data_IF_831142961820
#
_entry.id   IF_831142961820
#
_cell.length_a   1.000
_cell.length_b   1.000
_cell.length_c   1.000
_cell.angle_alpha   90.00
_cell.angle_beta   90.00
_cell.angle_gamma   90.00
#
_symmetry.space_group_name_H-M   'P 1'
#
loop_
_entity.id
_entity.type
_entity.pdbx_description
1 polymer ?
#
# COMPACT_ATOMS: atom_id res chain seq x y z
N UNK A 1 7.16 -2.85 -23.07
CA UNK A 1 5.46 -2.74 -22.42
C UNK A 1 4.78 -3.93 -21.44
N UNK A 2 4.60 -5.16 -22.64
CA UNK A 2 3.97 -6.44 -21.75
C UNK A 2 5.08 -7.12 -20.85
N UNK A 3 6.70 -6.80 -21.13
CA UNK A 3 7.77 -7.60 -19.91
C UNK A 3 7.22 -6.42 -18.82
N UNK A 4 7.59 -5.23 -19.28
CA UNK A 4 7.57 -4.27 -17.89
C UNK A 4 6.04 -4.39 -16.70
N UNK A 5 5.10 -4.50 -17.68
CA UNK A 5 3.69 -4.85 -16.68
C UNK A 5 3.96 -6.34 -15.94
N UNK A 6 4.51 -7.40 -16.49
CA UNK A 6 4.60 -8.20 -16.17
C UNK A 6 5.16 -8.63 -15.31
N UNK A 7 6.60 -7.83 -14.87
CA UNK A 7 7.70 -7.57 -13.88
C UNK A 7 6.89 -6.67 -12.64
N UNK A 8 6.20 -5.68 -12.70
CA UNK A 8 5.93 -4.86 -11.88
C UNK A 8 4.31 -5.59 -11.19
N UNK A 9 3.81 -6.42 -12.53
CA UNK A 9 2.64 -7.35 -11.38
C UNK A 9 3.36 -8.20 -10.65
N UNK A 10 4.45 -9.43 -10.92
CA UNK A 10 4.39 -10.05 -10.46
C UNK A 10 5.32 -9.91 -8.78
N UNK A 11 6.61 -8.12 -9.48
CA UNK A 11 6.94 -8.38 -8.10
C UNK A 11 5.91 -7.53 -6.77
N UNK A 12 4.87 -6.99 -7.37
CA UNK A 12 3.84 -5.89 -6.32
C UNK A 12 2.91 -7.50 -5.85
N UNK A 13 2.56 -8.29 -7.19
CA UNK A 13 1.83 -9.43 -6.52
C UNK A 13 2.55 -10.18 -5.66
N UNK A 14 3.97 -10.65 -5.32
CA UNK A 14 4.59 -11.02 -4.51
C UNK A 14 5.15 -10.33 -2.91
N UNK A 15 4.84 -9.06 -3.48
CA UNK A 15 5.49 -8.24 -2.18
C UNK A 15 3.99 -8.08 -1.33
N UNK A 16 2.70 -8.48 -1.89
CA UNK A 16 1.64 -8.48 -1.41
C UNK A 16 0.60 -9.23 -0.67
N UNK A 17 0.96 -10.75 -1.28
CA UNK A 17 0.62 -11.90 -1.25
C UNK A 17 0.81 -12.35 0.76
N UNK A 18 -0.89 -12.54 0.99
CA UNK A 18 -0.91 -12.31 2.54
C UNK A 18 -0.87 -10.92 3.65
N UNK A 19 -1.15 -10.01 2.87
CA UNK A 19 -1.23 -8.88 3.45
C UNK A 19 -2.40 -8.86 4.34
N UNK A 20 -2.58 -8.12 5.63
CA UNK A 20 -3.26 -8.00 6.43
C UNK A 20 -5.07 -7.40 5.58
N UNK A 21 -4.53 -6.28 4.35
CA UNK A 21 -5.69 -5.88 3.85
C UNK A 21 -6.14 -7.25 2.77
N UNK A 22 -5.95 -8.23 2.86
CA UNK A 22 -6.02 -9.45 1.89
C UNK A 22 -7.03 -10.11 3.04
N UNK A 23 -6.20 -10.49 4.33
CA UNK A 23 -7.02 -11.21 5.85
C UNK A 23 -8.44 -10.71 5.76
N UNK A 24 -8.69 -9.06 5.75
CA UNK A 24 -9.58 -8.00 5.78
C UNK A 24 -10.93 -8.46 4.85
N UNK A 25 -10.24 -8.55 3.61
CA UNK A 25 -11.28 -8.87 2.96
C UNK A 25 -11.79 -10.18 2.54
N UNK A 26 -11.27 -11.12 2.36
CA UNK A 26 -11.12 -12.58 2.85
C UNK A 26 -12.59 -12.40 3.77
N UNK A 27 -12.12 -11.70 5.59
CA UNK A 27 -13.16 -11.99 6.20
C UNK A 27 -14.19 -11.50 6.08
N UNK A 28 -14.57 -10.04 5.14
CA UNK A 28 -15.57 -9.09 4.87
C UNK A 28 -16.26 -10.09 4.12
N UNK A 29 -16.47 -10.83 2.95
CA UNK A 29 -16.11 -11.50 2.21
C UNK A 29 -16.93 -12.88 3.08
N UNK A 30 -16.54 -13.32 3.90
CA UNK A 30 -17.33 -14.37 4.12
C UNK A 30 -18.07 -14.17 5.02
N UNK A 31 -18.52 -12.72 6.29
CA UNK A 31 -19.39 -12.29 6.67
C UNK A 31 -20.31 -11.90 6.05
N UNK A 32 -20.22 -10.70 5.08
CA UNK A 32 -21.38 -10.36 3.95
C UNK A 32 -21.75 -11.56 3.15
N UNK A 33 -21.11 -12.78 3.11
CA UNK A 33 -21.83 -13.27 1.98
C UNK A 33 -21.84 -12.87 0.35
N UNK A 34 -21.36 -11.61 -0.19
CA UNK A 34 -21.25 -10.84 -1.14
C UNK A 34 -20.16 -10.50 -1.76
N UNK A 35 -19.24 -11.87 -2.07
CA UNK A 35 -17.92 -11.72 -2.63
C UNK A 35 -17.78 -10.57 -3.61
N UNK A 36 -18.50 -10.59 -4.80
CA UNK A 36 -18.87 -9.28 -6.07
C UNK A 36 -18.89 -7.80 -5.21
N UNK A 37 -19.41 -7.45 -4.12
CA UNK A 37 -19.46 -6.45 -3.90
C UNK A 37 -18.50 -5.77 -3.06
N UNK A 38 -18.01 -7.55 -2.39
CA UNK A 38 -16.57 -6.80 -1.15
C UNK A 38 -15.28 -6.74 -2.18
N UNK A 39 -15.45 -7.43 -3.28
CA UNK A 39 -14.25 -7.12 -4.81
C UNK A 39 -14.59 -6.29 -5.14
N UNK A 40 -15.52 -5.70 -6.08
CA UNK A 40 -15.66 -4.36 -6.47
C UNK A 40 -15.01 -2.88 -5.24
N UNK A 41 -15.82 -3.08 -3.87
CA UNK A 41 -15.52 -2.31 -2.92
C UNK A 41 -13.87 -2.18 -2.83
N UNK A 42 -13.24 -3.49 -2.37
CA UNK A 42 -11.79 -3.05 -2.39
C UNK A 42 -11.01 -3.04 -3.69
N UNK A 43 -11.47 -3.37 -5.05
CA UNK A 43 -10.83 -2.84 -6.25
C UNK A 43 -10.86 -1.72 -6.23
N UNK A 44 -11.68 -0.81 -5.85
CA UNK A 44 -11.95 0.68 -6.34
C UNK A 44 -11.68 1.66 -4.89
N UNK A 45 -11.55 0.78 -4.08
CA UNK A 45 -10.49 1.74 -2.30
C UNK A 45 -8.61 1.28 -3.26
N UNK A 46 -8.12 0.34 -3.80
CA UNK A 46 -7.12 0.29 -3.89
C UNK A 46 -6.84 1.70 -5.33
N UNK A 47 -7.81 1.22 -6.12
CA UNK A 47 -7.41 1.99 -7.57
C UNK A 47 -7.77 3.52 -6.95
N UNK A 48 -8.94 4.13 -5.61
CA UNK A 48 -8.97 5.78 -5.86
C UNK A 48 -7.62 5.49 -4.22
N UNK A 49 -7.01 5.09 -4.01
CA UNK A 49 -5.62 5.40 -3.24
C UNK A 49 -4.47 5.36 -3.80
N UNK A 50 -4.36 4.38 -5.16
CA UNK A 50 -3.21 4.16 -5.64
C UNK A 50 -3.22 6.06 -6.78
N UNK A 51 -4.15 5.82 -7.00
CA UNK A 51 -4.66 7.37 -8.29
C UNK A 51 -4.31 8.40 -6.97
N UNK A 52 -4.97 8.45 -6.23
CA UNK A 52 -4.10 9.55 -5.17
C UNK A 52 -2.99 9.98 -4.45
N UNK A 53 -1.98 8.43 -4.20
CA UNK A 53 -1.01 8.77 -4.12
C UNK A 53 -0.05 8.88 -4.86
N UNK A 54 -0.36 8.56 -6.65
CA UNK A 54 0.42 8.84 -7.73
C UNK A 54 0.20 10.86 -7.87
N UNK A 55 -1.04 10.92 -7.72
CA UNK A 55 -1.22 12.63 -8.04
C UNK A 55 -0.62 13.28 -7.09
N UNK A 56 -0.61 13.18 -5.81
CA UNK A 56 0.14 13.54 -4.53
C UNK A 56 1.51 13.56 -4.98
N UNK A 57 1.90 12.46 -5.29
CA UNK A 57 3.66 12.40 -5.69
C UNK A 57 4.36 12.82 -6.26
N UNK A 58 2.98 13.00 -7.72
CA UNK A 58 3.66 14.08 -8.70
C UNK A 58 3.50 15.53 -8.91
N UNK A 59 2.76 15.59 -7.98
CA UNK A 59 2.83 16.88 -7.32
C UNK A 59 3.80 17.34 -6.27
N UNK A 60 4.15 16.45 -5.44
CA UNK A 60 5.24 16.81 -4.49
C UNK A 60 6.89 16.90 -5.24
N UNK A 61 6.93 15.91 -6.41
CA UNK A 61 7.75 15.92 -7.40
C UNK A 61 8.27 16.78 -7.81
N UNK A 62 7.22 17.60 -8.31
CA UNK A 62 7.33 19.15 -9.42
C UNK A 62 7.45 20.29 -8.44
N UNK A 63 7.56 20.10 -6.84
CA UNK A 63 7.70 21.30 -5.56
C UNK A 63 8.82 21.26 -5.11
N UNK A 64 9.63 19.89 -5.06
CA UNK A 64 10.50 19.18 -4.46
C UNK A 64 11.48 18.58 -5.06
N UNK A 65 12.79 18.52 -4.47
CA UNK A 65 14.06 17.95 -5.71
C UNK A 65 14.10 16.79 -4.57
N UNK A 66 14.32 15.56 -5.96
CA UNK A 66 14.75 14.13 -5.80
C UNK A 66 15.09 13.93 -4.44
N UNK A 67 16.21 14.66 -3.73
CA UNK A 67 16.91 14.58 -2.76
C UNK A 67 15.89 14.63 -1.44
N UNK A 68 15.50 15.76 -1.46
CA UNK A 68 14.52 15.77 0.14
C UNK A 68 13.17 14.92 -0.50
N UNK A 69 12.38 14.16 -1.86
CA UNK A 69 11.86 13.17 -1.76
C UNK A 69 12.76 11.99 -0.85
N UNK A 70 13.22 11.63 -1.45
CA UNK A 70 14.43 10.53 -0.90
C UNK A 70 14.25 10.05 0.40
N UNK A 71 15.18 10.59 1.32
CA UNK A 71 15.56 11.62 2.57
C UNK A 71 13.90 11.79 3.42
N UNK A 72 12.98 12.27 2.50
CA UNK A 72 11.89 12.00 3.55
C UNK A 72 11.06 11.10 3.85
N UNK A 73 10.60 9.41 2.05
CA UNK A 73 10.39 8.97 2.14
C UNK A 73 11.30 7.60 3.77
N UNK A 74 12.65 8.27 3.33
CA UNK A 74 13.37 7.17 4.21
C UNK A 74 13.35 7.04 5.15
N UNK A 75 13.33 8.38 5.98
CA UNK A 75 13.21 8.93 7.27
C UNK A 75 11.54 8.77 7.87
N UNK A 76 10.49 8.78 6.92
CA UNK A 76 8.99 8.27 7.36
C UNK A 76 9.38 6.60 7.53
N UNK A 77 10.06 6.05 6.66
CA UNK A 77 10.01 4.67 6.90
C UNK A 77 10.64 4.20 8.66
N UNK A 78 11.85 4.88 8.92
CA UNK A 78 12.54 4.92 9.43
C UNK A 78 11.82 5.30 11.10
N UNK A 79 10.94 5.94 11.05
CA UNK A 79 10.22 6.47 12.25
C UNK A 79 8.64 5.43 12.31
N UNK A 80 8.27 5.23 11.19
CA UNK A 80 7.05 3.88 11.36
C UNK A 80 7.60 2.55 11.96
N UNK A 81 8.89 2.15 11.53
CA UNK A 81 9.84 1.11 11.92
C UNK A 81 10.12 0.91 13.70
N UNK A 82 10.74 2.30 14.37
CA UNK A 82 10.99 2.44 15.70
C UNK A 82 9.61 2.47 15.89
N UNK A 83 8.62 3.27 15.79
CA UNK A 83 7.00 3.22 16.28
C UNK A 83 6.54 1.58 16.73
N UNK A 84 6.78 0.92 15.42
CA UNK A 84 6.29 -0.51 15.40
C UNK A 84 7.25 -1.55 16.64
N UNK A 85 8.69 -0.85 16.38
CA UNK A 85 9.48 -1.75 17.91
C UNK A 85 8.97 -1.33 18.84
N UNK A 86 8.87 0.13 19.34
CA UNK A 86 8.10 0.55 20.58
C UNK A 86 7.30 -0.17 21.13
N UNK A 87 5.88 -0.24 20.11
CA UNK A 87 5.02 -0.54 20.61
C UNK A 87 5.41 -2.23 20.90
N UNK A 88 5.71 -2.89 20.21
CA UNK A 88 6.29 -4.54 20.62
C UNK A 88 7.06 -4.89 21.52
N UNK A 89 7.76 -3.43 22.00
CA UNK A 89 8.48 -4.21 23.62
C UNK A 89 7.45 -2.94 24.72
N UNK A 90 6.40 -2.06 24.20
CA UNK A 90 5.85 -1.60 25.75
C UNK A 90 4.22 -2.23 25.96
N UNK A 91 3.66 -3.22 24.78
CA UNK A 91 2.73 -4.04 24.91
C UNK A 91 2.75 -5.79 25.04
N UNK A 92 3.97 -5.50 25.14
CA UNK A 92 4.85 -7.29 25.37
C UNK A 92 5.10 -7.79 26.75
#
# INVERSE_FOLDING_TARGET
MLREFLTAFVTIFLAEIGDKTQLATLLMTAESKSPWVVFAGAAAALMTTSLLGVLIGRWLARRLSADVLETATGAGMLVIAVLLLWDVVHLG
#
